data_IF_450062191249
#
_entry.id   IF_450062191249
#
_cell.length_a   1.000
_cell.length_b   1.000
_cell.length_c   1.000
_cell.angle_alpha   90.00
_cell.angle_beta   90.00
_cell.angle_gamma   90.00
#
_symmetry.space_group_name_H-M   'P 1'
#
loop_
_entity.id
_entity.type
_entity.pdbx_description
1 polymer ?
#
# COMPACT_ATOMS: atom_id res chain seq x y z
N UNK A 1 -0.86 0.80 -14.09
CA UNK A 1 0.29 0.24 -13.58
C UNK A 1 -0.14 -1.43 -14.06
N UNK A 2 0.92 -2.22 -14.64
CA UNK A 2 0.43 -3.46 -15.49
C UNK A 2 1.03 -4.57 -14.14
N UNK A 3 1.25 -4.28 -13.17
CA UNK A 3 1.48 -5.31 -11.99
C UNK A 3 2.93 -5.80 -12.16
N UNK A 4 3.80 -5.62 -12.35
CA UNK A 4 5.14 -6.26 -12.98
C UNK A 4 6.45 -5.50 -12.14
N UNK A 5 6.42 -6.10 -10.43
CA UNK A 5 8.08 -5.22 -9.97
C UNK A 5 8.44 -6.30 -10.66
N UNK A 6 10.10 -5.20 -10.91
CA UNK A 6 11.55 -5.71 -11.06
C UNK A 6 11.85 -6.61 -10.17
N UNK A 7 12.32 -8.04 -10.52
CA UNK A 7 13.45 -8.93 -9.42
C UNK A 7 14.72 -8.20 -8.83
N UNK A 8 14.29 -8.55 -7.70
CA UNK A 8 15.19 -7.50 -6.57
C UNK A 8 15.01 -6.69 -6.05
N UNK A 9 13.70 -6.37 -5.94
CA UNK A 9 13.05 -5.36 -5.47
C UNK A 9 12.69 -5.64 -3.94
N UNK A 10 13.22 -4.58 -3.03
CA UNK A 10 13.16 -4.83 -1.48
C UNK A 10 12.06 -4.38 -1.20
N UNK A 11 11.33 -4.88 -0.58
CA UNK A 11 9.57 -4.72 0.28
C UNK A 11 9.72 -4.90 1.53
N UNK A 12 8.96 -4.42 2.53
CA UNK A 12 8.85 -4.12 4.18
C UNK A 12 7.66 -4.84 4.45
N UNK A 13 6.73 -5.48 3.27
CA UNK A 13 5.35 -5.30 3.21
C UNK A 13 4.38 -4.95 3.33
N UNK A 14 3.48 -5.36 4.31
CA UNK A 14 2.38 -4.90 4.95
C UNK A 14 3.12 -3.56 6.25
N UNK A 15 3.44 -2.46 6.11
CA UNK A 15 4.15 -1.12 7.14
C UNK A 15 2.99 -1.43 8.28
N UNK A 16 2.35 -2.40 9.35
CA UNK A 16 1.46 -2.62 9.94
C UNK A 16 2.02 -1.82 11.55
N UNK A 17 1.71 -0.71 12.27
CA UNK A 17 2.29 -0.62 13.83
C UNK A 17 2.11 -2.47 14.60
N UNK A 18 2.97 -2.86 15.62
CA UNK A 18 2.88 -3.93 16.25
C UNK A 18 1.52 -4.13 16.98
N UNK A 19 1.17 -3.50 17.59
CA UNK A 19 -0.13 -3.58 18.28
C UNK A 19 -1.51 -3.94 17.25
N UNK A 20 -1.70 -4.07 15.90
CA UNK A 20 -2.24 -4.85 14.85
C UNK A 20 -2.14 -5.60 14.64
N UNK A 21 -1.10 -6.51 14.26
CA UNK A 21 -0.95 -7.74 13.75
C UNK A 21 -1.17 -8.99 14.33
N UNK A 22 -2.38 -8.80 15.30
CA UNK A 22 -2.83 -9.76 15.77
C UNK A 22 -4.29 -10.18 15.04
N UNK A 23 -4.40 -8.67 14.09
CA UNK A 23 -5.77 -8.50 13.10
C UNK A 23 -5.05 -8.43 11.89
N UNK A 24 -3.82 -7.81 11.61
CA UNK A 24 -3.43 -7.96 10.36
C UNK A 24 -1.68 -8.15 10.23
N UNK A 25 -1.72 -9.20 9.98
CA UNK A 25 -0.05 -9.84 10.07
C UNK A 25 0.21 -9.60 9.04
N UNK A 26 1.77 -8.77 8.91
CA UNK A 26 2.52 -7.78 8.20
C UNK A 26 2.66 -8.71 7.17
N UNK A 27 3.04 -9.68 7.29
CA UNK A 27 3.58 -11.02 5.75
C UNK A 27 2.49 -11.99 5.74
N UNK A 28 0.83 -11.64 5.45
CA UNK A 28 -0.15 -12.56 5.12
C UNK A 28 0.01 -12.48 3.75
N UNK A 29 0.23 -14.19 3.58
CA UNK A 29 0.24 -14.24 2.09
C UNK A 29 -0.93 -14.02 1.27
N UNK A 30 -2.05 -13.33 1.58
CA UNK A 30 -3.09 -13.02 1.40
C UNK A 30 -3.32 -11.60 0.15
N UNK A 31 -2.77 -10.67 1.14
CA UNK A 31 -2.01 -9.60 0.51
C UNK A 31 -0.68 -9.17 0.29
N UNK A 32 0.22 -9.73 0.58
CA UNK A 32 1.92 -9.22 0.32
C UNK A 32 1.71 -8.99 -1.17
N UNK A 33 1.23 -9.78 -1.91
CA UNK A 33 1.63 -9.39 -3.36
C UNK A 33 1.62 -7.94 -3.82
N UNK A 34 -0.27 -7.43 -3.07
CA UNK A 34 -0.63 -6.46 -3.55
C UNK A 34 0.62 -5.49 -2.68
N UNK A 35 0.98 -5.55 -1.40
CA UNK A 35 1.58 -4.76 -1.07
C UNK A 35 3.27 -4.85 -1.72
N UNK A 36 3.65 -5.39 -2.11
CA UNK A 36 4.66 -5.29 -2.88
C UNK A 36 5.27 -4.65 -3.56
N UNK A 37 3.61 -4.76 -4.66
CA UNK A 37 3.15 -3.14 -5.93
C UNK A 37 3.00 -2.26 -5.12
N UNK A 38 1.95 -1.73 -4.07
CA UNK A 38 1.80 -0.78 -3.32
C UNK A 38 3.69 -0.33 -3.16
N UNK A 39 4.25 -1.08 -2.57
CA UNK A 39 5.86 -0.37 -2.05
C UNK A 39 6.55 0.00 -3.00
N UNK A 40 6.62 -0.56 -4.24
CA UNK A 40 7.04 -0.46 -5.64
C UNK A 40 6.63 1.15 -6.27
N UNK A 41 5.55 1.31 -6.28
CA UNK A 41 4.61 2.55 -6.55
C UNK A 41 4.99 3.95 -5.19
N UNK A 42 5.02 3.44 -4.13
CA UNK A 42 5.60 4.32 -3.38
C UNK A 42 6.75 5.12 -3.62
N UNK A 43 8.18 4.24 -3.75
CA UNK A 43 9.26 4.50 -4.20
C UNK A 43 9.11 5.59 -5.08
N UNK A 44 8.31 5.33 -6.04
CA UNK A 44 8.42 6.23 -7.79
C UNK A 44 7.80 7.37 -7.40
N UNK A 45 6.98 7.24 -6.33
CA UNK A 45 5.89 8.56 -6.23
C UNK A 45 6.51 9.76 -5.85
N UNK A 46 6.26 10.60 -6.78
CA UNK A 46 6.98 11.99 -6.86
C UNK A 46 5.95 13.22 -6.20
N UNK A 47 4.90 12.80 -5.90
CA UNK A 47 3.69 14.03 -5.98
C UNK A 47 2.69 13.65 -5.20
N UNK A 48 1.54 13.98 -4.87
CA UNK A 48 0.55 13.62 -4.22
C UNK A 48 -0.33 13.00 -4.67
N UNK A 49 -0.55 12.70 -6.37
CA UNK A 49 -1.43 12.31 -7.22
C UNK A 49 -0.80 11.09 -7.52
N UNK A 50 0.81 11.03 -7.62
CA UNK A 50 1.71 9.54 -7.78
C UNK A 50 1.17 8.09 -6.20
N UNK A 51 1.22 9.21 -4.97
CA UNK A 51 0.96 8.00 -3.88
C UNK A 51 -0.54 7.66 -4.21
N UNK A 52 -1.29 8.89 -4.29
CA UNK A 52 -2.90 8.32 -4.53
C UNK A 52 -3.18 7.13 -5.51
N UNK A 53 -2.79 7.36 -6.51
CA UNK A 53 -2.40 5.87 -7.81
C UNK A 53 -2.04 5.07 -7.34
N UNK A 54 -0.73 5.03 -6.02
CA UNK A 54 -0.39 3.68 -5.56
C UNK A 54 -1.42 3.02 -4.64
N UNK A 55 -2.18 3.76 -3.87
CA UNK A 55 -2.83 3.49 -2.85
C UNK A 55 -4.18 3.02 -4.05
N UNK A 56 -4.58 3.70 -4.73
CA UNK A 56 -5.74 3.15 -5.48
C UNK A 56 -5.81 1.51 -6.12
N UNK A 57 -4.10 1.39 -6.90
CA UNK A 57 -4.12 0.16 -7.38
C UNK A 57 -3.59 -0.59 -6.16
N UNK A 58 -2.93 -0.32 -5.15
CA UNK A 58 -3.12 -1.61 -3.71
C UNK A 58 -4.49 -1.87 -3.66
N UNK A 59 -5.75 -1.17 -3.72
CA UNK A 59 -7.08 -0.94 -3.69
C UNK A 59 -7.79 -2.31 -4.82
N UNK A 60 -7.56 -1.94 -5.38
CA UNK A 60 -7.88 -3.01 -7.10
C UNK A 60 -6.72 -4.20 -7.04
N UNK A 61 -5.54 -4.18 -6.45
CA UNK A 61 -4.62 -5.21 -6.27
C UNK A 61 -5.66 -6.51 -5.31
N UNK A 62 -5.56 -6.14 -3.75
CA UNK A 62 -6.26 -7.01 -2.92
C UNK A 62 -7.61 -6.73 -3.19
N UNK A 63 -8.37 -6.02 -4.13
CA UNK A 63 -9.64 -6.87 -4.76
C UNK A 63 -9.71 -7.79 -5.45
N UNK A 64 -8.49 -7.57 -6.80
CA UNK A 64 -8.69 -8.84 -7.47
C UNK A 64 -7.69 -10.18 -6.57
N UNK A 65 -7.44 -9.83 -5.16
CA UNK A 65 -6.96 -11.35 -4.47
C UNK A 65 -8.35 -11.81 -3.68
N UNK A 66 -9.47 -11.23 -3.73
CA UNK A 66 -10.91 -11.43 -2.97
C UNK A 66 -10.73 -11.41 -1.90
N UNK A 67 -9.90 -10.08 -1.12
CA UNK A 67 -9.54 -9.93 0.29
C UNK A 67 -11.25 -9.23 0.61
N UNK A 68 -11.16 -9.73 1.89
CA UNK A 68 -12.64 -9.21 2.70
C UNK A 68 -12.83 -7.58 2.24
N UNK A 69 -13.30 -7.26 1.39
CA UNK A 69 -13.92 -5.34 1.85
C UNK A 69 -13.31 -4.49 2.69
N UNK A 70 -13.95 -5.20 3.71
CA UNK A 70 -13.48 -4.51 5.23
C UNK A 70 -12.14 -4.18 5.23
N UNK A 71 -11.14 -5.70 5.00
CA UNK A 71 -9.78 -5.24 5.11
C UNK A 71 -9.35 -4.01 3.88
N UNK A 72 -9.75 -4.35 3.04
CA UNK A 72 -9.45 -3.50 1.78
C UNK A 72 -10.02 -2.17 2.06
N UNK A 73 -10.70 -1.67 2.83
CA UNK A 73 -10.80 -0.37 3.17
C UNK A 73 -10.38 0.17 4.05
N UNK A 74 -9.66 -0.66 5.29
CA UNK A 74 -8.81 -0.18 6.16
C UNK A 74 -7.48 0.08 6.01
N UNK A 75 -7.19 -0.94 5.12
CA UNK A 75 -5.50 -0.58 4.28
C UNK A 75 -5.61 0.53 3.45
N UNK A 76 -6.63 0.65 1.93
CA UNK A 76 -6.77 2.11 1.49
C UNK A 76 -6.80 3.29 2.13
N UNK A 77 -7.88 3.35 3.03
CA UNK A 77 -8.08 4.22 4.06
C UNK A 77 -6.42 4.76 4.92
N UNK A 78 -5.80 3.75 5.69
CA UNK A 78 -4.80 3.99 6.49
C UNK A 78 -3.88 4.85 5.66
N UNK A 79 -3.51 3.69 4.42
CA UNK A 79 -1.94 4.29 3.48
C UNK A 79 -2.92 5.80 2.78
N UNK A 80 -3.93 6.04 2.33
CA UNK A 80 -4.25 7.30 1.76
C UNK A 80 -4.13 8.59 2.93
N UNK A 81 -4.48 8.47 4.27
CA UNK A 81 -4.73 9.20 4.99
C UNK A 81 -3.02 9.28 5.66
N UNK A 82 -1.66 8.51 5.71
CA UNK A 82 -0.48 8.51 5.80
C UNK A 82 -0.02 9.51 4.65
N UNK A 83 -0.38 8.81 3.67
CA UNK A 83 0.22 9.52 2.28
C UNK A 83 0.05 11.31 2.65
N UNK A 84 -1.60 11.32 2.66
CA UNK A 84 -1.79 12.81 3.23
C UNK A 84 -0.97 13.80 3.81
N UNK A 85 -1.05 12.95 5.05
CA UNK A 85 -0.32 13.41 6.56
C UNK A 85 1.21 13.64 5.92
N UNK A 86 1.75 12.37 5.22
CA UNK A 86 3.41 13.02 5.25
C UNK A 86 3.76 14.12 3.51
N UNK A 87 2.38 14.03 2.71
CA UNK A 87 2.83 14.99 1.75
C UNK A 87 2.08 16.69 2.12
N UNK A 88 1.97 16.58 3.11
CA UNK A 88 1.35 18.04 3.98
C UNK A 88 2.46 18.34 4.83
N UNK A 89 3.55 17.17 5.61
CA UNK A 89 4.49 17.75 6.63
C UNK A 89 5.67 17.98 5.82
N UNK A 90 5.77 17.20 4.36
CA UNK A 90 6.70 17.26 3.76
C UNK A 90 6.84 18.50 2.38
N UNK A 91 5.74 19.84 2.46
CA UNK A 91 5.27 20.21 1.70
C UNK A 91 4.90 19.79 0.31
N UNK A 92 5.21 18.85 -0.35
CA UNK A 92 4.91 17.82 -1.56
C UNK A 92 3.29 18.28 -2.07
N UNK A 93 3.00 18.92 -3.09
CA UNK A 93 2.85 19.72 -4.16
C UNK A 93 1.53 18.16 -4.85
#
# INVERSE_FOLDING_TARGET
YKGVVPQGFKTDGASIPRLFWSLFPPFKSEYFSACVVHDFLCEKAKSRKDYKLADLVLKEAMQALEINKFKIFVFYCSCNLFHQIKCLIKGIR
#
